data_IF_925114310965
#
_entry.id   IF_925114310965
#
_cell.length_a   1.000
_cell.length_b   1.000
_cell.length_c   1.000
_cell.angle_alpha   90.00
_cell.angle_beta   90.00
_cell.angle_gamma   90.00
#
_symmetry.space_group_name_H-M   'P 1'
#
loop_
_entity.id
_entity.type
_entity.pdbx_description
1 polymer ?
#
# COMPACT_ATOMS: atom_id res chain seq x y z
N UNK A 1 4.56 19.08 -15.27
CA UNK A 1 3.92 19.51 -16.47
C UNK A 1 4.55 18.72 -17.46
N UNK A 2 6.24 19.12 -17.04
CA UNK A 2 6.56 17.97 -18.40
C UNK A 2 7.05 17.26 -19.11
N UNK A 3 7.26 16.09 -18.46
CA UNK A 3 6.60 14.54 -18.55
C UNK A 3 5.54 14.09 -18.96
N UNK A 4 4.49 14.31 -18.64
CA UNK A 4 3.20 13.88 -18.37
C UNK A 4 1.87 15.27 -18.69
N UNK A 5 2.18 16.45 -19.76
CA UNK A 5 1.04 17.17 -19.78
C UNK A 5 -0.22 16.76 -19.94
N UNK A 6 -0.74 15.90 -20.98
CA UNK A 6 -1.78 15.19 -21.10
C UNK A 6 -3.21 14.77 -19.11
N UNK A 7 -2.22 14.93 -18.06
CA UNK A 7 -2.80 14.56 -16.70
C UNK A 7 -3.66 15.54 -16.65
N UNK A 8 -5.26 15.44 -16.18
CA UNK A 8 -6.48 16.36 -16.02
C UNK A 8 -6.09 18.00 -15.34
N UNK A 9 -4.71 17.94 -14.41
CA UNK A 9 -4.71 19.00 -13.43
C UNK A 9 -3.54 20.07 -14.45
N UNK A 10 -2.32 19.39 -14.96
CA UNK A 10 -1.97 19.97 -16.03
C UNK A 10 -2.62 20.56 -16.65
N UNK A 11 -3.95 19.66 -17.87
CA UNK A 11 -4.24 19.85 -18.87
C UNK A 11 -5.55 20.97 -18.91
N UNK A 12 -6.12 21.21 -17.26
CA UNK A 12 -6.62 22.24 -17.36
C UNK A 12 -8.11 21.65 -17.09
N UNK A 13 -8.66 19.90 -17.57
CA UNK A 13 -9.33 19.72 -17.18
C UNK A 13 -10.37 20.01 -16.19
N UNK A 14 -9.20 19.64 -14.77
CA UNK A 14 -10.11 20.15 -13.47
C UNK A 14 -8.99 21.29 -12.62
N UNK A 15 -9.52 22.51 -12.06
CA UNK A 15 -8.66 22.74 -11.35
C UNK A 15 -8.40 22.35 -9.72
N UNK A 16 -7.29 22.68 -9.54
CA UNK A 16 -5.93 21.96 -8.46
C UNK A 16 -6.97 22.32 -6.88
N UNK A 17 -7.46 23.06 -6.56
CA UNK A 17 -8.48 23.03 -5.66
C UNK A 17 -9.68 21.97 -5.64
N UNK A 18 -10.66 22.03 -6.65
CA UNK A 18 -11.49 21.05 -7.10
C UNK A 18 -11.14 19.56 -6.86
N UNK A 19 -9.76 19.26 -7.40
CA UNK A 19 -9.11 17.59 -7.09
C UNK A 19 -9.11 18.05 -5.61
N UNK A 20 -8.14 18.57 -4.59
CA UNK A 20 -7.69 18.65 -3.46
C UNK A 20 -8.95 18.37 -2.70
N UNK A 21 -10.32 19.13 -2.93
CA UNK A 21 -11.44 18.89 -2.17
C UNK A 21 -11.76 17.93 -2.24
N UNK A 22 -12.02 17.49 -3.47
CA UNK A 22 -12.95 15.86 -3.84
C UNK A 22 -11.82 14.73 -3.12
N UNK A 23 -10.28 14.73 -3.46
CA UNK A 23 -9.38 13.94 -2.80
C UNK A 23 -9.67 13.86 -1.03
N UNK A 24 -9.63 15.29 -0.42
CA UNK A 24 -10.05 15.50 0.96
C UNK A 24 -11.46 14.89 1.63
N UNK A 25 -12.60 15.16 0.92
CA UNK A 25 -13.41 14.24 0.88
C UNK A 25 -13.56 12.87 0.92
N UNK A 26 -12.94 12.28 -0.08
CA UNK A 26 -12.41 11.02 -0.26
C UNK A 26 -12.32 10.10 0.65
N UNK A 27 -11.39 10.45 0.89
CA UNK A 27 -9.89 10.69 2.00
C UNK A 27 -11.03 10.60 3.47
N UNK A 28 -11.87 11.57 3.80
CA UNK A 28 -12.53 11.44 4.90
C UNK A 28 -13.70 10.37 4.91
N UNK A 29 -14.05 10.60 3.46
CA UNK A 29 -15.21 8.92 3.40
C UNK A 29 -14.79 7.73 3.88
N UNK A 30 -13.25 7.49 3.40
CA UNK A 30 -12.53 6.23 3.48
C UNK A 30 -12.25 6.13 5.87
N UNK A 31 -12.19 7.17 6.06
CA UNK A 31 -11.95 7.05 7.25
C UNK A 31 -13.16 7.17 7.93
N UNK A 32 -14.17 7.58 7.64
CA UNK A 32 -15.76 7.41 8.04
C UNK A 32 -16.25 6.12 8.00
N UNK A 33 -15.82 5.42 6.86
CA UNK A 33 -15.96 3.74 6.57
C UNK A 33 -15.16 2.82 7.80
N UNK A 34 -14.05 3.49 7.32
CA UNK A 34 -13.11 2.56 8.62
C UNK A 34 -13.67 2.53 9.89
N UNK A 35 -14.38 3.77 10.53
CA UNK A 35 -15.12 4.09 11.61
C UNK A 35 -16.02 2.91 12.08
N UNK A 36 -16.85 2.66 11.16
CA UNK A 36 -18.04 1.95 11.32
C UNK A 36 -17.91 0.05 10.79
N UNK A 37 -16.63 -0.29 10.53
CA UNK A 37 -16.15 -1.40 10.65
C UNK A 37 -15.12 -1.92 12.47
N UNK A 38 -14.78 -0.59 12.64
CA UNK A 38 -13.94 -0.60 14.73
C UNK A 38 -12.89 0.46 14.66
N UNK A 39 -12.72 0.41 16.09
CA UNK A 39 -11.38 0.98 16.31
C UNK A 39 -10.30 1.05 15.80
N UNK A 40 -9.93 -0.55 15.94
CA UNK A 40 -8.93 -0.89 14.55
C UNK A 40 -8.24 -0.56 13.61
N UNK A 41 -9.55 -0.74 13.01
CA UNK A 41 -9.58 0.09 11.32
C UNK A 41 -9.85 1.36 11.37
N UNK A 42 -10.02 2.26 12.02
CA UNK A 42 -9.61 3.45 12.55
C UNK A 42 -8.02 4.00 12.66
N UNK A 43 -7.82 3.24 13.30
CA UNK A 43 -6.19 3.50 13.86
C UNK A 43 -5.55 2.92 12.47
N UNK A 44 -5.76 2.31 12.19
CA UNK A 44 -4.73 1.63 10.33
C UNK A 44 -5.53 2.64 9.07
N UNK A 45 -6.65 3.19 9.30
CA UNK A 45 -6.94 4.04 8.47
C UNK A 45 -6.59 5.31 8.51
N UNK A 46 -6.36 5.58 10.28
CA UNK A 46 -5.65 7.22 10.24
C UNK A 46 -4.12 6.64 9.90
N UNK A 47 -3.53 6.14 10.20
CA UNK A 47 -1.99 5.69 9.90
C UNK A 47 -1.84 5.23 8.56
N UNK A 48 -2.49 5.23 7.67
CA UNK A 48 -2.59 5.09 5.82
C UNK A 48 -2.47 5.87 5.50
N UNK A 49 -3.61 7.48 6.03
CA UNK A 49 -3.56 8.89 5.42
C UNK A 49 -2.54 9.52 6.44
N UNK A 50 -1.78 9.51 7.05
CA UNK A 50 -0.18 10.04 7.57
C UNK A 50 0.37 9.93 6.28
N UNK A 51 0.65 8.32 6.04
CA UNK A 51 1.61 7.66 5.59
C UNK A 51 1.17 8.57 4.00
N UNK A 52 -0.12 8.59 3.72
CA UNK A 52 -0.22 9.20 2.22
C UNK A 52 0.15 10.73 2.05
N UNK A 53 -0.18 11.16 2.85
CA UNK A 53 0.25 13.09 2.89
C UNK A 53 1.62 12.98 3.58
N UNK A 54 2.47 12.01 4.03
CA UNK A 54 3.90 12.58 4.14
C UNK A 54 4.60 11.87 3.14
N UNK A 55 4.43 11.04 2.37
CA UNK A 55 4.54 10.63 0.67
C UNK A 55 4.84 11.96 0.03
N UNK A 56 3.10 12.20 -0.45
CA UNK A 56 2.92 13.38 -1.11
C UNK A 56 3.33 14.81 -0.54
N UNK A 57 3.39 15.12 0.01
CA UNK A 57 3.88 16.53 0.85
C UNK A 57 5.49 16.80 0.73
N UNK A 58 6.20 15.66 1.40
CA UNK A 58 7.54 15.46 1.94
C UNK A 58 8.53 14.29 1.10
N UNK A 59 8.33 13.28 1.13
CA UNK A 59 9.39 12.02 0.99
C UNK A 59 9.04 11.65 -0.73
N UNK A 60 7.97 11.71 -1.51
CA UNK A 60 7.62 12.01 -2.81
C UNK A 60 9.06 12.16 -3.80
N UNK A 61 9.74 12.94 -3.83
CA UNK A 61 11.31 13.80 -4.03
C UNK A 61 12.42 12.92 -3.27
N UNK A 62 12.05 12.66 -2.31
CA UNK A 62 13.42 11.72 -1.71
C UNK A 62 13.66 10.67 -1.93
N UNK A 63 14.91 10.23 -1.64
CA UNK A 63 15.69 8.50 -1.54
C UNK A 63 14.42 7.99 -1.04
N UNK A 64 13.84 7.92 0.23
CA UNK A 64 13.46 7.20 0.80
C UNK A 64 11.56 7.07 0.50
N UNK A 65 11.09 7.84 -1.08
CA UNK A 65 9.79 7.51 -1.36
C UNK A 65 9.24 6.66 -1.78
N UNK A 66 10.75 5.05 -2.44
CA UNK A 66 10.27 3.50 -2.57
C UNK A 66 9.58 3.32 -1.22
N UNK A 67 10.57 3.51 -0.40
CA UNK A 67 9.90 2.90 1.53
C UNK A 67 8.75 3.38 1.97
N UNK A 68 8.55 4.49 1.64
CA UNK A 68 6.78 5.34 2.10
C UNK A 68 6.34 4.57 1.06
N UNK A 69 6.05 4.36 -0.26
CA UNK A 69 4.88 3.89 -1.59
C UNK A 69 4.61 2.44 -0.72
N UNK A 70 6.16 1.65 -0.27
CA UNK A 70 5.51 0.15 0.28
C UNK A 70 5.13 0.49 1.82
N UNK A 71 5.11 1.18 2.40
CA UNK A 71 4.32 1.50 3.83
C UNK A 71 2.93 1.73 3.43
N UNK A 72 2.45 2.47 2.65
CA UNK A 72 1.04 2.64 2.20
C UNK A 72 0.33 1.71 1.34
N UNK A 73 1.15 0.92 0.77
CA UNK A 73 0.99 -0.40 -0.01
C UNK A 73 0.69 -1.61 1.25
N UNK A 74 1.57 -1.51 2.46
CA UNK A 74 1.16 -2.67 3.67
C UNK A 74 0.33 -2.10 4.41
N UNK A 75 0.09 -0.75 4.50
CA UNK A 75 -0.95 -0.48 5.76
C UNK A 75 -2.70 -0.43 5.23
N UNK A 76 -2.63 -0.07 3.77
CA UNK A 76 -3.70 -0.63 2.76
C UNK A 76 -4.21 -1.84 3.30
N UNK A 77 -3.39 -2.86 3.18
CA UNK A 77 -3.41 -4.52 3.12
C UNK A 77 -4.12 -4.72 4.55
N UNK A 78 -2.97 -3.89 5.53
CA UNK A 78 -3.51 -4.06 7.32
C UNK A 78 -4.82 -3.62 7.34
N UNK A 79 -5.38 -2.62 6.44
CA UNK A 79 -6.93 -1.73 6.79
C UNK A 79 -7.98 -3.16 5.73
N UNK A 80 -7.51 -3.42 4.65
CA UNK A 80 -8.31 -4.56 4.52
C UNK A 80 -8.73 -5.79 5.53
N UNK A 81 -7.52 -6.17 6.36
CA UNK A 81 -7.24 -7.03 7.10
C UNK A 81 -7.96 -7.04 8.66
N UNK A 82 -8.13 -5.65 8.65
CA UNK A 82 -9.08 -5.21 9.74
C UNK A 82 -10.43 -5.21 9.76
N UNK A 83 -11.21 -5.80 8.66
CA UNK A 83 -12.45 -5.96 8.62
C UNK A 83 -12.83 -7.03 9.49
N UNK A 84 -11.97 -7.83 9.71
CA UNK A 84 -12.19 -9.09 10.56
C UNK A 84 -11.55 -9.11 11.80
N UNK A 85 -11.06 -8.15 12.18
CA UNK A 85 -10.01 -8.12 13.25
C UNK A 85 -10.95 -8.33 14.34
N UNK A 86 -12.10 -8.48 14.55
CA UNK A 86 -12.71 -9.06 16.05
C UNK A 86 -12.50 -10.55 16.09
N UNK A 87 -12.85 -11.42 15.15
CA UNK A 87 -12.26 -12.62 14.80
C UNK A 87 -10.87 -12.71 14.66
N UNK A 88 -9.98 -12.41 14.53
CA UNK A 88 -8.50 -12.15 14.30
C UNK A 88 -7.61 -11.23 15.01
N UNK A 89 -6.17 -11.73 15.31
CA UNK A 89 -5.51 -10.57 16.18
C UNK A 89 -4.92 -10.79 15.12
N UNK A 90 -5.19 -8.97 15.11
CA UNK A 90 -4.47 -8.18 13.56
C UNK A 90 -3.22 -8.10 13.25
N UNK A 91 -2.62 -7.71 14.57
CA UNK A 91 -0.73 -7.64 14.57
C UNK A 91 -0.30 -9.38 14.43
N UNK A 92 -0.71 -10.39 14.38
CA UNK A 92 0.01 -11.74 13.85
C UNK A 92 0.06 -11.92 13.12
N UNK A 93 0.78 -13.12 12.28
CA UNK A 93 0.84 -13.67 11.48
C UNK A 93 -1.20 -14.43 10.98
N UNK A 94 -1.09 -14.70 9.70
CA UNK A 94 -0.33 -14.12 8.66
C UNK A 94 -0.45 -13.16 8.12
N UNK A 95 -1.67 -12.46 8.31
CA UNK A 95 -1.88 -11.11 7.46
C UNK A 95 -0.54 -10.27 7.53
N UNK A 96 -0.02 -9.48 9.15
CA UNK A 96 1.47 -9.06 8.88
C UNK A 96 2.52 -9.67 7.90
N UNK A 97 2.70 -10.57 7.83
CA UNK A 97 3.80 -11.18 6.88
C UNK A 97 3.03 -10.91 5.54
N UNK A 98 2.32 -11.28 4.85
CA UNK A 98 1.62 -10.89 3.49
C UNK A 98 1.77 -9.65 3.22
N UNK A 99 1.20 -8.95 4.04
CA UNK A 99 1.63 -7.16 3.82
C UNK A 99 2.47 -6.94 3.61
N UNK A 100 3.80 -7.10 4.76
CA UNK A 100 5.29 -7.01 4.52
C UNK A 100 5.78 -7.61 3.38
N UNK A 101 5.51 -8.57 3.07
CA UNK A 101 5.84 -9.55 2.10
C UNK A 101 5.47 -8.33 0.65
N UNK A 102 4.26 -7.93 0.60
CA UNK A 102 3.75 -6.93 -0.53
C UNK A 102 4.40 -5.21 -0.45
N UNK A 103 4.76 -5.37 0.88
CA UNK A 103 5.44 -4.11 1.22
C UNK A 103 6.48 -3.74 0.22
N UNK A 104 7.61 -4.85 0.63
CA UNK A 104 8.51 -4.82 0.18
C UNK A 104 8.93 -5.17 -0.79
N UNK A 105 7.89 -6.09 -1.70
CA UNK A 105 7.50 -6.30 -3.44
C UNK A 105 7.78 -4.68 -3.77
N UNK A 106 6.63 -3.56 -3.33
CA UNK A 106 6.39 -2.30 -4.08
C UNK A 106 7.10 -1.41 -3.69
N UNK A 107 8.16 -1.63 -2.38
CA UNK A 107 9.40 -0.64 -2.16
C UNK A 107 10.57 -1.36 -3.40
N UNK A 108 10.73 -2.58 -4.13
CA UNK A 108 11.97 -2.94 -4.92
C UNK A 108 10.96 -2.05 -6.21
N UNK A 109 9.66 -2.07 -6.51
CA UNK A 109 9.28 -2.14 -8.09
C UNK A 109 9.33 -0.35 -8.33
N UNK A 110 9.06 0.38 -6.95
CA UNK A 110 9.21 1.90 -7.06
C UNK A 110 9.92 2.10 -7.02
N UNK A 111 11.67 2.01 -6.56
CA UNK A 111 12.65 1.77 -6.54
C UNK A 111 12.71 1.63 -8.34
N UNK A 112 12.88 0.65 -8.40
CA UNK A 112 13.23 -0.05 -10.50
C UNK A 112 12.60 0.51 -11.06
N UNK A 113 11.20 1.35 -10.96
CA UNK A 113 10.45 2.13 -11.94
C UNK A 113 10.77 3.76 -12.12
N UNK A 114 11.33 4.02 -10.87
CA UNK A 114 12.10 5.59 -10.48
C UNK A 114 13.49 5.61 -11.33
N UNK A 115 14.18 4.16 -10.89
CA UNK A 115 15.61 4.32 -11.81
C UNK A 115 15.74 4.41 -13.25
N UNK A 116 14.65 3.67 -13.71
CA UNK A 116 14.15 3.67 -15.06
C UNK A 116 14.01 4.70 -15.50
N UNK A 117 13.27 5.32 -14.85
CA UNK A 117 12.34 6.58 -15.05
C UNK A 117 13.76 7.97 -15.41
N UNK A 118 14.12 7.97 -14.15
CA UNK A 118 15.68 9.04 -14.20
C UNK A 118 17.06 8.52 -14.91
N UNK A 119 16.93 7.63 -14.85
CA UNK A 119 19.02 7.28 -15.27
C UNK A 119 19.02 5.61 -15.37
N UNK A 120 19.41 5.55 -16.42
CA UNK A 120 18.77 3.60 -16.56
C UNK A 120 20.38 2.75 -16.83
N UNK A 121 20.34 2.67 -15.42
CA UNK A 121 22.01 2.23 -15.24
C UNK A 121 21.88 0.51 -14.77
N UNK A 122 22.48 -0.28 -14.84
CA UNK A 122 22.51 -1.74 -15.25
C UNK A 122 22.77 -2.14 -13.53
N UNK A 123 23.04 -1.22 -12.74
CA UNK A 123 23.27 -1.83 -11.67
C UNK A 123 22.63 -1.24 -10.23
N UNK A 124 21.57 -0.18 -10.72
CA UNK A 124 20.07 0.38 -9.89
C UNK A 124 19.19 -0.77 -10.15
N UNK A 125 18.79 -0.83 -11.24
CA UNK A 125 17.53 -1.92 -11.77
C UNK A 125 17.95 -3.55 -11.26
N UNK A 126 18.88 -3.84 -11.38
CA UNK A 126 19.69 -5.42 -10.34
C UNK A 126 18.91 -5.30 -9.25
N UNK A 127 19.38 -3.90 -8.65
CA UNK A 127 19.35 -3.50 -7.33
C UNK A 127 17.49 -3.80 -6.91
N UNK A 128 16.64 -3.05 -7.86
CA UNK A 128 15.54 -3.01 -7.56
C UNK A 128 14.71 -4.11 -7.86
N UNK A 129 15.31 -5.31 -8.78
CA UNK A 129 15.13 -6.63 -9.28
C UNK A 129 15.28 -7.18 -7.86
N UNK A 130 16.28 -7.22 -7.03
CA UNK A 130 16.33 -8.12 -6.19
C UNK A 130 16.03 -7.72 -5.00
N UNK A 131 15.28 -6.72 -4.77
CA UNK A 131 14.22 -6.85 -3.96
C UNK A 131 13.03 -7.17 -4.32
N UNK A 132 12.34 -6.72 -5.52
CA UNK A 132 11.22 -7.48 -5.92
C UNK A 132 11.41 -9.08 -5.66
N UNK A 133 12.29 -10.05 -5.73
CA UNK A 133 12.03 -11.24 -6.26
C UNK A 133 12.59 -11.16 -5.03
N UNK A 134 13.17 -10.68 -4.17
CA UNK A 134 13.01 -11.30 -2.29
C UNK A 134 11.79 -10.87 -1.80
N UNK A 135 10.72 -10.32 -1.68
CA UNK A 135 9.31 -9.56 -1.91
C UNK A 135 8.62 -10.89 -1.95
N UNK A 136 8.61 -11.41 -3.59
CA UNK A 136 7.98 -12.43 -4.10
C UNK A 136 8.13 -14.15 -3.26
N UNK A 137 9.74 -14.19 -3.24
CA UNK A 137 10.31 -15.54 -2.63
C UNK A 137 9.69 -15.78 -1.18
N UNK A 138 9.60 -14.20 -0.34
CA UNK A 138 9.16 -14.26 0.89
C UNK A 138 7.99 -14.66 0.97
N UNK A 139 6.83 -13.91 0.00
CA UNK A 139 5.57 -14.46 0.09
C UNK A 139 5.10 -15.90 -0.38
N UNK A 140 5.79 -16.48 -1.51
CA UNK A 140 5.98 -17.74 -1.91
C UNK A 140 6.29 -18.62 -0.99
N UNK A 141 7.17 -18.37 -0.51
CA UNK A 141 7.66 -19.46 1.13
C UNK A 141 6.92 -19.62 2.24
N UNK A 142 6.12 -17.76 2.67
CA UNK A 142 5.01 -18.37 3.57
C UNK A 142 4.33 -19.12 2.82
N UNK A 143 3.64 -18.86 1.65
CA UNK A 143 2.41 -19.74 0.78
C UNK A 143 2.93 -21.29 1.41
N UNK A 144 4.38 -21.71 0.83
CA UNK A 144 4.49 -23.19 0.79
C UNK A 144 4.34 -23.40 2.24
N UNK A 145 5.02 -22.55 3.31
CA UNK A 145 5.00 -23.54 4.85
C UNK A 145 3.93 -23.24 5.61
N UNK A 146 3.31 -21.94 5.44
CA UNK A 146 2.37 -21.45 6.38
C UNK A 146 0.91 -23.11 6.60
N UNK A 147 0.67 -23.45 7.62
CA UNK A 147 -0.10 -24.77 7.37
C UNK A 147 -1.66 -23.71 7.70
N UNK A 148 -1.86 -23.89 6.31
CA UNK A 148 -3.62 -23.23 5.98
C UNK A 148 -4.01 -24.43 6.23
N UNK A 149 -5.75 -24.04 7.44
CA UNK A 149 -6.15 -24.73 7.37
C UNK A 149 -6.91 -25.04 6.08
N UNK A 150 -7.23 -26.87 5.84
CA UNK A 150 -7.78 -27.43 4.80
C UNK A 150 -8.74 -27.29 5.02
N UNK A 151 -10.13 -26.55 5.63
CA UNK A 151 -11.43 -26.90 5.49
C UNK A 151 -11.62 -25.33 6.02
N UNK A 152 -11.46 -24.65 4.81
CA UNK A 152 -12.22 -22.89 4.73
C UNK A 152 -13.71 -23.33 4.86
N UNK A 153 -14.36 -23.04 6.17
CA UNK A 153 -15.66 -23.10 6.00
C UNK A 153 -16.50 -22.00 5.04
N UNK A 154 -16.70 -22.07 4.14
CA UNK A 154 -17.59 -21.06 3.41
C UNK A 154 -18.39 -20.38 4.74
N UNK A 155 -19.22 -20.94 5.46
CA UNK A 155 -20.30 -20.26 6.45
C UNK A 155 -19.73 -18.93 7.33
N UNK A 156 -18.18 -18.95 7.64
CA UNK A 156 -17.32 -18.19 8.29
C UNK A 156 -17.04 -16.76 7.36
N UNK A 157 -16.44 -17.13 6.37
CA UNK A 157 -16.56 -16.19 5.42
C UNK A 157 -17.52 -15.49 4.86
N UNK A 158 -18.77 -15.83 4.81
CA UNK A 158 -19.65 -15.68 4.11
C UNK A 158 -20.67 -14.71 5.35
N UNK A 159 -20.69 -14.63 6.70
CA UNK A 159 -20.84 -14.26 7.89
C UNK A 159 -19.78 -12.77 8.14
N UNK A 160 -19.15 -12.83 8.11
CA UNK A 160 -17.89 -11.76 7.89
C UNK A 160 -18.54 -10.62 6.78
#
# INVERSE_FOLDING_TARGET
>A
AEERPSRPIPSGRISTQKAATLGGLLMLAGVGAAQTVGTQSLIVASLLVVAILSYDMLLKKTFLAPLMMGLCRFLNVMLGASAVAREINLWVKPQLRIAAALGLFIVGLTWFARMEAKDSHRGHLVGGLLVINSGLGALAWMLATYPWPRETNLSMVLAA
#
